data_IF_827021578172
#
_entry.id   IF_827021578172
#
_cell.length_a   1.000
_cell.length_b   1.000
_cell.length_c   1.000
_cell.angle_alpha   90.00
_cell.angle_beta   90.00
_cell.angle_gamma   90.00
#
_symmetry.space_group_name_H-M   'P 1'
#
loop_
_entity.id
_entity.type
_entity.pdbx_description
1 polymer ?
#
# COMPACT_ATOMS: atom_id res chain seq x y z
N UNK A 1 0.96 -2.33 -38.90
CA UNK A 1 0.80 -0.83 -38.38
C UNK A 1 2.18 -0.45 -37.57
N UNK A 2 1.98 0.97 -37.64
CA UNK A 2 3.29 1.50 -36.99
C UNK A 2 2.60 1.48 -35.22
N UNK A 3 3.76 2.09 -34.87
CA UNK A 3 3.15 2.28 -33.32
C UNK A 3 2.95 3.61 -32.78
N UNK A 4 3.17 4.61 -33.74
CA UNK A 4 2.60 6.11 -34.02
C UNK A 4 0.96 5.93 -34.26
N UNK A 5 0.73 5.19 -35.59
CA UNK A 5 -1.07 5.37 -35.14
C UNK A 5 -2.19 4.87 -34.17
N UNK A 6 -0.86 3.42 -33.67
CA UNK A 6 -1.77 2.65 -32.14
C UNK A 6 -1.59 4.12 -31.14
N UNK A 7 -0.65 4.64 -30.96
CA UNK A 7 -0.81 6.06 -29.96
C UNK A 7 -1.87 7.47 -30.30
N UNK A 8 -1.69 7.74 -31.77
CA UNK A 8 -2.62 8.60 -32.33
C UNK A 8 -3.86 8.73 -31.98
N UNK A 9 -4.78 6.97 -32.49
CA UNK A 9 -5.78 6.57 -32.03
C UNK A 9 -6.43 6.62 -30.13
N UNK A 10 -5.53 6.36 -29.26
CA UNK A 10 -5.74 6.68 -28.17
C UNK A 10 -5.87 7.82 -27.46
N UNK A 11 -5.02 8.80 -28.14
CA UNK A 11 -5.10 10.54 -28.07
C UNK A 11 -6.44 10.91 -28.17
N UNK A 12 -6.78 10.88 -29.29
CA UNK A 12 -7.83 10.84 -30.23
C UNK A 12 -9.32 10.64 -29.33
N UNK A 13 -9.49 9.27 -29.10
CA UNK A 13 -10.49 8.86 -27.84
C UNK A 13 -10.67 9.85 -26.74
N UNK A 14 -9.57 9.61 -25.90
CA UNK A 14 -9.89 10.57 -24.82
C UNK A 14 -9.73 12.14 -24.77
N UNK A 15 -9.46 12.74 -26.12
CA UNK A 15 -9.76 14.13 -26.30
C UNK A 15 -11.69 14.36 -26.55
N UNK A 16 -11.77 13.21 -27.28
CA UNK A 16 -13.57 13.09 -27.53
C UNK A 16 -14.48 12.81 -26.18
N UNK A 17 -13.70 11.90 -25.50
CA UNK A 17 -14.46 11.68 -24.06
C UNK A 17 -14.53 12.59 -23.52
N UNK A 18 -13.68 13.67 -23.06
CA UNK A 18 -13.33 14.87 -21.96
C UNK A 18 -14.13 16.17 -22.43
N UNK A 19 -14.34 16.22 -23.89
CA UNK A 19 -14.88 17.39 -24.86
C UNK A 19 -16.56 16.93 -24.12
N UNK A 20 -16.88 15.61 -24.51
CA UNK A 20 -18.40 15.21 -24.37
C UNK A 20 -18.71 15.67 -22.65
N UNK A 21 -17.49 15.51 -21.77
CA UNK A 21 -18.21 15.11 -20.59
C UNK A 21 -18.28 17.08 -20.25
N UNK A 22 -17.78 17.93 -20.68
CA UNK A 22 -18.02 19.55 -20.40
C UNK A 22 -19.08 19.76 -20.83
N UNK A 23 -19.43 19.28 -22.13
CA UNK A 23 -20.99 19.64 -22.94
C UNK A 23 -22.18 19.36 -22.29
N UNK A 24 -22.33 18.02 -21.32
CA UNK A 24 -23.29 17.80 -20.58
C UNK A 24 -23.42 18.12 -19.13
N UNK A 25 -22.76 19.37 -18.78
CA UNK A 25 -22.82 19.38 -17.05
C UNK A 25 -23.44 20.15 -17.40
N UNK A 26 -24.86 20.27 -16.28
CA UNK A 26 -25.73 21.04 -16.28
C UNK A 26 -25.30 22.54 -15.42
N UNK A 27 -25.61 23.69 -15.56
CA UNK A 27 -25.61 25.09 -15.07
C UNK A 27 -26.90 25.25 -14.05
N UNK A 28 -25.98 25.31 -12.79
CA UNK A 28 -27.61 26.01 -12.43
C UNK A 28 -27.43 27.23 -11.69
N UNK A 29 -28.03 28.09 -12.92
CA UNK A 29 -28.83 29.38 -12.63
C UNK A 29 -29.89 29.52 -11.18
N UNK A 30 -30.05 29.98 -10.17
CA UNK A 30 -30.80 30.46 -9.89
C UNK A 30 -31.01 31.69 -8.79
N UNK A 31 -31.32 32.43 -8.70
CA UNK A 31 -31.73 34.26 -8.72
C UNK A 31 -32.32 34.20 -7.30
N UNK A 32 -32.21 35.43 -6.44
CA UNK A 32 -32.49 35.00 -5.04
C UNK A 32 -33.84 35.90 -4.75
N UNK A 33 -34.55 35.18 -3.89
CA UNK A 33 -35.80 35.83 -3.19
C UNK A 33 -35.77 36.32 -1.38
N UNK A 34 -36.06 37.28 -1.79
CA UNK A 34 -36.22 37.84 -0.37
C UNK A 34 -36.58 37.92 0.73
N UNK A 35 -36.43 38.20 2.46
CA UNK A 35 -36.72 38.20 3.53
C UNK A 35 -37.89 37.37 4.23
N UNK A 36 -37.31 37.38 5.13
CA UNK A 36 -38.40 37.07 6.79
C UNK A 36 -37.41 36.84 7.82
N UNK A 37 -36.79 37.52 8.59
CA UNK A 37 -36.58 37.29 9.95
C UNK A 37 -37.44 36.52 11.18
N UNK A 38 -37.33 35.46 11.71
CA UNK A 38 -37.45 35.81 12.75
C UNK A 38 -36.66 34.90 13.83
N UNK A 39 -35.78 35.54 14.79
CA UNK A 39 -35.06 35.39 15.67
C UNK A 39 -36.00 34.01 16.33
N UNK A 40 -34.80 32.60 16.60
CA UNK A 40 -35.29 31.66 17.38
C UNK A 40 -33.81 31.03 17.84
N UNK A 41 -33.65 30.71 19.16
CA UNK A 41 -32.33 29.74 19.42
C UNK A 41 -31.65 29.13 18.70
N UNK A 42 -30.75 28.92 18.33
CA UNK A 42 -29.22 27.99 18.30
C UNK A 42 -29.40 26.65 18.78
N UNK A 43 -29.47 25.29 19.01
CA UNK A 43 -29.53 24.29 19.64
C UNK A 43 -27.87 24.25 19.66
N UNK A 44 -27.25 23.82 20.47
CA UNK A 44 -25.77 23.67 20.77
C UNK A 44 -25.48 22.40 19.63
N UNK A 45 -24.67 22.42 18.42
CA UNK A 45 -24.54 21.69 17.67
C UNK A 45 -22.78 21.25 18.25
N UNK A 46 -23.28 19.89 19.26
CA UNK A 46 -22.15 18.93 19.67
C UNK A 46 -21.21 18.86 18.41
N UNK A 47 -20.23 19.12 18.13
CA UNK A 47 -19.79 18.33 17.00
C UNK A 47 -19.06 17.10 17.61
N UNK A 48 -19.58 15.90 17.34
CA UNK A 48 -18.87 15.04 17.81
C UNK A 48 -17.55 14.21 17.41
N UNK A 49 -16.91 14.47 18.23
CA UNK A 49 -15.12 14.10 17.70
C UNK A 49 -15.41 12.93 16.67
N UNK A 50 -14.86 12.76 15.62
CA UNK A 50 -14.53 11.71 14.70
C UNK A 50 -13.49 10.53 15.25
N UNK A 51 -14.05 9.70 15.71
CA UNK A 51 -13.54 8.64 16.24
C UNK A 51 -11.90 8.48 15.93
N UNK A 52 -10.62 8.33 16.77
CA UNK A 52 -9.61 8.34 16.10
C UNK A 52 -9.44 6.96 15.03
N UNK A 53 -8.58 7.23 13.80
CA UNK A 53 -8.33 6.23 13.39
C UNK A 53 -7.34 4.98 13.84
N UNK A 54 -7.95 4.10 13.58
CA UNK A 54 -7.23 2.53 13.91
C UNK A 54 -6.00 2.56 13.99
N UNK A 55 -4.82 2.20 15.19
CA UNK A 55 -3.22 2.43 14.69
C UNK A 55 -2.85 1.36 13.38
N UNK A 56 -2.16 2.25 12.92
CA UNK A 56 -1.57 1.21 11.86
C UNK A 56 -0.60 0.07 12.20
N UNK A 57 -0.81 -1.09 10.97
CA UNK A 57 -0.55 -2.12 11.13
C UNK A 57 0.86 -2.27 11.56
N UNK A 58 1.53 -3.04 12.31
CA UNK A 58 2.98 -3.17 12.69
C UNK A 58 3.94 -4.53 12.02
N UNK A 59 4.89 -4.35 11.33
CA UNK A 59 5.50 -5.15 10.62
C UNK A 59 6.92 -5.24 11.75
N UNK A 60 7.30 -6.75 11.71
CA UNK A 60 8.82 -7.02 12.02
C UNK A 60 9.05 -6.92 11.03
N UNK A 61 10.28 -5.74 11.61
CA UNK A 61 11.35 -5.11 10.49
C UNK A 61 12.68 -5.93 10.71
N UNK A 62 13.19 -6.58 9.34
CA UNK A 62 14.51 -6.65 9.07
C UNK A 62 15.09 -5.76 8.20
N UNK A 63 16.52 -5.48 8.72
CA UNK A 63 17.36 -4.15 8.06
C UNK A 63 18.22 -5.20 7.66
N UNK A 64 18.88 -5.35 6.13
CA UNK A 64 19.56 -5.19 5.10
C UNK A 64 20.72 -4.04 5.05
N UNK A 65 21.89 -4.17 5.22
CA UNK A 65 23.05 -3.13 4.55
C UNK A 65 24.42 -4.47 3.72
N UNK A 66 24.59 -3.13 2.97
CA UNK A 66 25.95 -4.45 2.18
C UNK A 66 25.55 -5.74 1.45
N UNK A 67 24.15 -5.53 1.34
CA UNK A 67 23.49 -7.03 1.16
C UNK A 67 23.25 -8.26 2.40
N UNK A 68 23.42 -7.87 3.56
CA UNK A 68 23.32 -8.54 4.37
C UNK A 68 22.35 -8.32 5.89
N UNK A 69 21.97 -9.17 6.05
CA UNK A 69 21.37 -9.10 7.66
C UNK A 69 22.18 -8.11 8.54
N UNK A 70 21.44 -6.89 8.87
CA UNK A 70 22.22 -5.89 10.37
C UNK A 70 21.85 -6.81 11.47
N UNK A 71 23.04 -7.53 12.05
CA UNK A 71 22.43 -8.23 13.29
C UNK A 71 22.33 -9.91 13.27
N UNK A 72 22.53 -9.99 12.04
CA UNK A 72 22.55 -11.16 11.20
C UNK A 72 21.02 -11.65 11.14
N UNK A 73 20.74 -13.19 10.83
CA UNK A 73 19.63 -13.53 10.21
C UNK A 73 18.82 -13.55 11.71
N UNK A 74 17.53 -12.26 10.94
CA UNK A 74 16.27 -12.46 12.36
C UNK A 74 15.62 -13.57 11.72
N UNK A 75 14.56 -13.95 13.19
CA UNK A 75 13.53 -15.08 13.55
C UNK A 75 12.39 -14.12 13.48
N UNK A 76 11.32 -14.36 12.83
CA UNK A 76 9.83 -13.71 12.71
C UNK A 76 8.99 -14.85 13.33
N UNK A 77 8.36 -14.75 14.34
CA UNK A 77 7.76 -16.28 14.47
C UNK A 77 6.37 -15.56 14.84
N UNK A 78 4.99 -16.64 14.06
CA UNK A 78 4.10 -15.97 14.24
C UNK A 78 3.14 -17.79 14.14
N UNK A 79 2.06 -17.23 14.94
CA UNK A 79 1.10 -18.86 15.23
C UNK A 79 0.11 -18.77 14.02
N UNK A 80 0.29 -19.95 13.39
CA UNK A 80 -0.99 -20.81 12.27
C UNK A 80 -2.45 -19.79 12.42
N UNK A 81 -2.13 -19.68 11.04
CA UNK A 81 -3.81 -18.67 10.71
C UNK A 81 -3.43 -17.09 11.24
N UNK A 82 -2.45 -16.83 11.55
CA UNK A 82 -2.07 -15.10 12.14
C UNK A 82 -1.79 -14.50 10.81
N UNK A 83 -2.06 -13.15 10.74
CA UNK A 83 -1.77 -12.53 10.09
C UNK A 83 -0.04 -11.72 9.84
N UNK A 84 0.45 -12.93 9.76
CA UNK A 84 2.19 -12.12 9.26
C UNK A 84 2.45 -11.09 8.58
N UNK A 85 3.40 -10.12 9.11
CA UNK A 85 3.35 -8.71 7.97
C UNK A 85 5.22 -8.75 8.56
N UNK A 86 5.57 -8.73 7.64
CA UNK A 86 7.24 -8.48 7.22
C UNK A 86 7.52 -7.38 6.83
N UNK A 87 8.43 -6.63 7.10
CA UNK A 87 8.69 -5.54 6.08
C UNK A 87 10.60 -5.57 5.80
N UNK A 88 10.86 -5.73 4.65
CA UNK A 88 12.68 -5.62 4.86
C UNK A 88 13.39 -4.40 4.39
N UNK A 89 13.81 -3.79 4.90
CA UNK A 89 14.45 -2.47 4.48
C UNK A 89 15.90 -2.33 4.13
N UNK A 90 16.79 -1.94 3.34
CA UNK A 90 17.86 -1.34 2.90
C UNK A 90 17.94 0.04 2.54
N UNK A 91 19.45 0.21 2.68
CA UNK A 91 19.94 1.32 3.08
C UNK A 91 20.71 1.86 1.88
N UNK A 92 21.72 0.70 0.73
CA UNK A 92 22.26 0.38 0.41
C UNK A 92 21.82 -0.09 -0.77
N UNK A 93 21.38 -1.39 -0.51
CA UNK A 93 21.14 -2.39 -1.38
C UNK A 93 19.96 -2.36 -2.32
N UNK A 94 19.47 -2.71 -3.75
CA UNK A 94 18.49 -3.03 -4.31
C UNK A 94 18.72 -4.46 -4.86
N UNK A 95 17.72 -5.16 -4.49
CA UNK A 95 17.68 -6.92 -4.80
C UNK A 95 15.69 -6.80 -5.07
N UNK A 96 15.51 -8.10 -4.94
CA UNK A 96 13.84 -8.36 -5.07
C UNK A 96 14.33 -9.46 -3.36
N UNK A 97 13.41 -9.51 -2.54
CA UNK A 97 13.12 -10.41 -1.15
C UNK A 97 12.30 -11.44 -1.68
N UNK A 98 12.81 -12.83 -1.86
CA UNK A 98 11.93 -13.94 -2.16
C UNK A 98 12.01 -14.36 0.08
N UNK A 99 10.57 -15.04 -0.30
CA UNK A 99 10.01 -15.67 1.13
C UNK A 99 9.83 -16.97 0.51
N UNK A 100 10.61 -18.19 0.58
CA UNK A 100 10.48 -19.26 0.19
C UNK A 100 9.21 -19.80 0.86
N UNK A 101 8.86 -21.03 0.22
CA UNK A 101 7.46 -21.80 0.40
C UNK A 101 6.13 -21.00 0.46
N UNK A 102 6.03 -20.01 1.14
CA UNK A 102 4.77 -18.90 0.71
C UNK A 102 5.03 -18.58 -0.87
N UNK A 103 6.25 -18.33 -1.52
CA UNK A 103 6.17 -18.20 -2.75
C UNK A 103 5.91 -16.76 -3.09
N UNK A 104 6.26 -15.84 -2.48
CA UNK A 104 5.77 -14.58 -2.40
C UNK A 104 7.57 -13.56 -2.59
N UNK A 105 7.10 -12.40 -3.42
CA UNK A 105 8.44 -11.75 -3.85
C UNK A 105 7.99 -9.92 -4.15
N UNK A 106 9.13 -9.51 -3.30
CA UNK A 106 8.93 -7.97 -3.55
C UNK A 106 10.02 -7.21 -3.69
N UNK A 107 10.01 -5.94 -3.90
CA UNK A 107 11.10 -5.28 -4.32
C UNK A 107 11.76 -4.72 -3.11
N UNK A 108 12.82 -4.26 -2.77
CA UNK A 108 13.77 -3.87 -1.67
C UNK A 108 14.90 -2.53 -2.41
N UNK A 109 14.82 -1.80 -1.73
CA UNK A 109 16.01 -0.67 -2.47
C UNK A 109 16.00 0.42 -1.28
N UNK A 110 17.00 1.42 -1.23
CA UNK A 110 16.97 2.56 -0.22
C UNK A 110 15.92 3.49 -0.65
N UNK A 111 15.48 3.54 0.69
CA UNK A 111 14.06 4.47 0.95
C UNK A 111 13.05 3.35 0.64
N UNK A 112 12.98 2.28 -0.03
CA UNK A 112 12.18 1.24 -0.38
C UNK A 112 11.84 0.12 0.46
N UNK A 113 10.61 -0.14 0.95
CA UNK A 113 10.79 -1.36 1.39
C UNK A 113 10.04 -2.49 1.04
N UNK A 114 10.75 -3.33 0.87
CA UNK A 114 9.65 -4.80 0.76
C UNK A 114 8.85 -5.25 1.67
N UNK A 115 7.31 -5.50 1.11
CA UNK A 115 6.51 -5.93 2.47
C UNK A 115 5.72 -7.05 2.24
N UNK A 116 5.41 -7.69 3.19
CA UNK A 116 4.58 -8.86 2.95
C UNK A 116 3.75 -8.94 4.25
N UNK A 117 2.49 -8.98 3.87
CA UNK A 117 1.27 -9.13 4.61
C UNK A 117 0.11 -10.35 4.29
N UNK A 118 0.17 -11.27 4.86
CA UNK A 118 -0.34 -12.53 4.49
C UNK A 118 -1.11 -13.33 5.59
N UNK A 119 -1.88 -14.05 5.75
CA UNK A 119 -2.07 -15.20 6.79
C UNK A 119 -0.95 -16.25 6.29
N UNK A 120 -1.03 -16.74 7.53
CA UNK A 120 0.10 -17.93 7.54
C UNK A 120 -0.32 -19.30 7.96
N UNK A 121 -1.00 -19.56 6.48
CA UNK A 121 -2.06 -21.34 6.90
C UNK A 121 -1.32 -22.33 6.98
N UNK A 122 0.10 -22.44 6.71
CA UNK A 122 0.62 -23.51 7.55
C UNK A 122 2.04 -23.64 8.10
N UNK A 123 2.27 -24.89 8.79
CA UNK A 123 3.23 -24.41 9.59
C UNK A 123 4.93 -25.22 9.05
N UNK A 124 5.97 -24.61 9.64
CA UNK A 124 7.06 -24.81 8.93
C UNK A 124 8.12 -23.49 9.32
N UNK A 125 9.36 -23.60 8.83
CA UNK A 125 10.50 -22.34 8.56
C UNK A 125 10.32 -22.47 7.42
N UNK A 126 10.36 -21.21 6.97
CA UNK A 126 10.65 -20.33 5.81
C UNK A 126 11.40 -19.24 5.91
N UNK A 127 12.58 -19.72 4.63
CA UNK A 127 13.22 -18.48 4.53
C UNK A 127 12.94 -17.10 3.86
N UNK A 128 13.68 -16.12 4.42
CA UNK A 128 13.64 -15.55 3.49
C UNK A 128 15.29 -14.64 2.54
N UNK A 129 14.99 -14.40 1.75
CA UNK A 129 16.59 -14.14 1.11
C UNK A 129 16.73 -13.08 0.12
N UNK A 130 17.80 -12.20 -0.06
CA UNK A 130 18.07 -11.54 -1.19
C UNK A 130 17.91 -12.35 -2.43
N UNK A 131 17.37 -12.51 -3.62
CA UNK A 131 17.01 -13.11 -4.23
C UNK A 131 18.15 -13.35 -5.77
N UNK A 132 18.64 -12.48 -5.34
CA UNK A 132 19.79 -12.44 -6.72
C UNK A 132 20.74 -13.18 -6.28
N UNK A 133 21.33 -13.40 -5.19
CA UNK A 133 22.28 -14.40 -4.44
C UNK A 133 22.30 -15.25 -3.64
N UNK A 134 21.16 -15.26 -3.05
CA UNK A 134 20.74 -16.53 -1.99
C UNK A 134 20.90 -15.84 -0.33
N UNK A 135 21.09 -14.86 -0.86
CA UNK A 135 21.40 -14.28 1.00
C UNK A 135 20.31 -14.27 1.73
N UNK A 136 20.36 -15.12 3.03
CA UNK A 136 19.55 -15.12 3.78
C UNK A 136 19.49 -13.96 4.92
N UNK A 137 18.47 -13.25 4.55
CA UNK A 137 18.58 -12.19 5.53
C UNK A 137 17.60 -12.42 6.81
N UNK A 138 16.71 -13.40 6.72
CA UNK A 138 15.64 -13.85 8.08
C UNK A 138 14.98 -15.32 7.82
N UNK A 139 13.90 -15.65 9.20
CA UNK A 139 13.43 -16.61 8.42
C UNK A 139 11.96 -16.12 9.07
N UNK A 140 11.08 -16.55 8.87
CA UNK A 140 9.31 -16.66 9.38
C UNK A 140 9.07 -18.29 10.03
N UNK A 141 9.04 -18.30 10.95
CA UNK A 141 8.16 -19.42 11.83
C UNK A 141 6.87 -19.44 12.10
N UNK A 142 6.46 -20.50 11.74
CA UNK A 142 4.55 -20.52 11.88
C UNK A 142 4.61 -21.71 12.79
N UNK A 143 4.15 -21.45 13.85
CA UNK A 143 4.08 -22.46 14.94
C UNK A 143 2.68 -23.06 14.82
N UNK A 144 2.48 -24.69 15.18
CA UNK A 144 0.68 -24.65 15.37
C UNK A 144 -0.18 -23.36 16.14
#
# INVERSE_FOLDING_TARGET
MSNGARIGLLVGTVVVLVLAFVLLSPSDDDEPGTATTPTAAAPATTTAAKPPPPPAPTFETIRVRDGKPVGGVQTITVQKGDRARVRVTSTDTSDEIHLHGYDKYADVAPGRAARFAFTADAEGIYEIELHSNGTQVGKLVVEP
#
